data_IF_708040498435
#
_entry.id   IF_708040498435
#
_cell.length_a   1.000
_cell.length_b   1.000
_cell.length_c   1.000
_cell.angle_alpha   90.00
_cell.angle_beta   90.00
_cell.angle_gamma   90.00
#
_symmetry.space_group_name_H-M   'P 1'
#
loop_
_entity.id
_entity.type
_entity.pdbx_description
1 polymer ?
#
# COMPACT_ATOMS: atom_id res chain seq x y z
N UNK A 1 -2.98 -38.09 7.04
CA UNK A 1 -1.59 -37.65 7.64
C UNK A 1 -1.33 -37.84 8.63
N UNK A 2 -0.06 -38.16 9.00
CA UNK A 2 -0.33 -38.95 11.12
C UNK A 2 0.21 -37.55 11.80
N UNK A 3 -0.56 -36.63 12.32
CA UNK A 3 -0.02 -35.40 13.53
C UNK A 3 1.01 -35.73 14.15
N UNK A 4 1.79 -35.72 13.93
CA UNK A 4 3.34 -36.38 15.18
C UNK A 4 3.50 -36.06 15.93
N UNK A 5 2.95 -34.39 16.22
CA UNK A 5 3.12 -33.80 17.67
C UNK A 5 1.02 -33.30 17.70
N UNK A 6 0.78 -33.03 18.59
CA UNK A 6 -0.59 -32.69 19.42
C UNK A 6 0.03 -31.11 19.58
N UNK A 7 -0.76 -30.38 19.74
CA UNK A 7 -0.62 -28.89 20.12
C UNK A 7 -0.22 -28.62 21.46
N UNK A 8 -0.88 -29.67 22.20
CA UNK A 8 -0.87 -29.78 23.78
C UNK A 8 0.55 -30.01 24.20
N UNK A 9 1.09 -30.66 23.03
CA UNK A 9 3.10 -31.13 23.26
C UNK A 9 4.26 -29.95 23.03
N UNK A 10 3.63 -28.69 22.25
CA UNK A 10 4.49 -28.11 21.04
C UNK A 10 3.58 -26.29 21.23
N UNK A 11 2.47 -26.60 21.88
CA UNK A 11 1.92 -24.87 21.81
C UNK A 11 2.86 -23.95 22.68
N UNK A 12 2.92 -23.98 23.74
CA UNK A 12 3.41 -23.69 24.18
C UNK A 12 5.11 -22.80 24.01
N UNK A 13 5.72 -23.99 23.73
CA UNK A 13 7.08 -24.00 23.30
C UNK A 13 7.25 -22.81 22.02
N UNK A 14 6.14 -23.51 21.07
CA UNK A 14 6.13 -22.23 19.73
C UNK A 14 5.86 -21.59 20.02
N UNK A 15 4.95 -21.10 20.91
CA UNK A 15 4.33 -19.54 21.30
C UNK A 15 5.21 -18.57 21.89
N UNK A 16 6.15 -19.28 23.23
CA UNK A 16 7.02 -18.55 23.45
C UNK A 16 8.18 -18.15 22.85
N UNK A 17 8.54 -18.75 21.71
CA UNK A 17 9.55 -18.97 20.49
C UNK A 17 9.20 -17.85 20.04
N UNK A 18 7.81 -17.65 19.03
CA UNK A 18 6.97 -16.53 18.29
C UNK A 18 7.17 -15.40 19.25
N UNK A 19 6.64 -15.33 20.22
CA UNK A 19 6.33 -14.48 21.25
C UNK A 19 7.53 -13.92 21.48
N UNK A 20 8.65 -13.95 21.77
CA UNK A 20 10.17 -13.51 21.91
C UNK A 20 10.55 -12.48 20.90
N UNK A 21 10.33 -11.07 21.21
CA UNK A 21 10.94 -9.70 21.05
C UNK A 21 12.57 -10.17 21.07
N UNK A 22 13.00 -10.97 20.07
CA UNK A 22 14.85 -11.32 20.63
C UNK A 22 15.01 -9.42 19.74
N UNK A 23 16.17 -8.95 20.91
CA UNK A 23 16.60 -7.99 20.58
C UNK A 23 18.03 -8.65 19.99
N UNK A 24 18.14 -9.24 18.70
CA UNK A 24 19.59 -9.09 18.02
C UNK A 24 19.87 -8.02 17.68
N UNK A 25 20.93 -7.46 18.45
CA UNK A 25 21.72 -6.36 18.52
C UNK A 25 21.84 -6.42 16.97
N UNK A 26 21.33 -5.38 16.34
CA UNK A 26 21.30 -4.77 14.81
C UNK A 26 20.26 -5.07 14.02
N UNK A 27 19.06 -5.80 14.14
CA UNK A 27 17.90 -5.92 13.77
C UNK A 27 16.80 -4.44 14.44
N UNK A 28 16.40 -3.73 13.41
CA UNK A 28 14.91 -3.22 13.75
C UNK A 28 13.99 -3.66 14.08
N UNK A 29 13.38 -3.26 15.44
CA UNK A 29 12.81 -3.75 16.90
C UNK A 29 11.25 -4.58 16.23
N UNK A 30 10.98 -3.27 15.09
CA UNK A 30 9.95 -4.18 14.45
C UNK A 30 10.10 -4.53 13.33
N UNK A 31 10.82 -4.97 12.54
CA UNK A 31 11.12 -5.56 11.50
C UNK A 31 11.31 -7.55 11.73
N UNK A 32 11.93 -7.39 13.22
CA UNK A 32 11.49 -8.94 13.84
C UNK A 32 10.30 -9.22 14.34
N UNK A 33 9.57 -8.26 15.00
CA UNK A 33 8.12 -8.65 15.27
C UNK A 33 6.63 -8.83 14.21
N UNK A 34 7.17 -7.95 12.65
CA UNK A 34 6.60 -8.38 11.91
C UNK A 34 6.57 -9.76 11.33
N UNK A 35 8.08 -10.42 11.47
CA UNK A 35 8.84 -11.57 10.82
C UNK A 35 7.92 -12.78 11.60
N UNK A 36 7.35 -12.67 12.96
CA UNK A 36 6.97 -13.75 13.65
C UNK A 36 5.60 -13.40 13.54
N UNK A 37 4.68 -11.93 13.51
CA UNK A 37 3.57 -12.27 13.18
C UNK A 37 2.90 -13.04 11.80
N UNK A 38 4.00 -12.60 10.76
CA UNK A 38 3.50 -13.57 9.47
C UNK A 38 3.53 -14.78 9.17
N UNK A 39 4.60 -15.34 10.36
CA UNK A 39 5.11 -17.06 10.31
C UNK A 39 3.74 -17.51 11.58
N UNK A 40 3.57 -16.77 12.30
CA UNK A 40 1.76 -16.80 12.89
C UNK A 40 1.02 -17.13 12.04
N UNK A 41 0.44 -16.28 10.93
CA UNK A 41 -0.46 -16.30 10.40
C UNK A 41 -0.28 -17.30 9.15
N UNK A 42 0.60 -17.47 8.58
CA UNK A 42 0.73 -18.55 7.97
C UNK A 42 0.62 -19.87 8.30
N UNK A 43 0.77 -20.24 9.65
CA UNK A 43 0.85 -21.56 10.15
C UNK A 43 -0.32 -21.75 10.64
N UNK A 44 -1.22 -20.87 11.17
CA UNK A 44 -3.05 -20.40 11.24
C UNK A 44 -3.62 -20.96 10.25
N UNK A 45 -3.14 -19.97 8.74
CA UNK A 45 -3.57 -20.07 7.60
C UNK A 45 -3.58 -21.90 7.20
N UNK A 46 -2.48 -22.44 8.00
CA UNK A 46 -2.92 -24.56 7.34
C UNK A 46 -3.49 -25.03 8.67
N UNK A 47 -4.02 -24.36 9.46
CA UNK A 47 -4.46 -25.12 10.96
C UNK A 47 -5.92 -25.69 10.37
N UNK A 48 -6.60 -26.41 11.11
CA UNK A 48 -7.98 -26.84 11.17
C UNK A 48 -8.73 -26.07 12.12
N UNK A 49 -10.08 -25.75 12.27
CA UNK A 49 -10.54 -24.90 13.63
C UNK A 49 -9.92 -25.69 14.79
N UNK A 50 -9.70 -24.80 16.27
CA UNK A 50 -9.13 -25.55 17.25
C UNK A 50 -8.32 -24.75 17.90
N UNK A 51 -8.05 -25.23 19.72
CA UNK A 51 -7.41 -24.71 19.85
C UNK A 51 -6.06 -23.72 19.68
N UNK A 52 -5.25 -24.80 18.69
CA UNK A 52 -3.58 -23.86 17.69
C UNK A 52 -4.22 -22.84 17.01
N UNK A 53 -5.16 -22.88 16.53
CA UNK A 53 -5.93 -22.25 15.35
C UNK A 53 -6.25 -20.56 16.26
N UNK A 54 -6.68 -20.82 17.33
CA UNK A 54 -7.38 -20.07 18.44
C UNK A 54 -6.13 -18.92 19.06
N UNK A 55 -4.69 -19.68 19.42
CA UNK A 55 -3.84 -19.48 20.08
C UNK A 55 -3.06 -18.28 19.06
N UNK A 56 -2.74 -19.14 17.96
CA UNK A 56 -2.00 -18.31 17.02
C UNK A 56 -2.94 -17.35 16.84
N UNK A 57 -4.11 -16.80 16.44
CA UNK A 57 -4.78 -15.93 16.21
C UNK A 57 -4.43 -14.81 17.08
N UNK A 58 -5.07 -14.87 18.29
CA UNK A 58 -4.90 -14.18 19.02
C UNK A 58 -3.44 -13.51 19.58
N UNK A 59 -2.66 -14.30 19.44
CA UNK A 59 -0.70 -13.71 19.10
C UNK A 59 -0.43 -12.88 18.10
N UNK A 60 -1.32 -13.41 17.03
CA UNK A 60 -0.79 -12.41 15.46
C UNK A 60 -1.88 -11.26 15.58
N UNK A 61 -2.83 -11.17 16.67
CA UNK A 61 -3.19 -9.69 17.08
C UNK A 61 -3.42 -8.92 17.45
N UNK A 62 -2.33 -9.59 18.94
CA UNK A 62 -1.76 -9.01 19.51
C UNK A 62 -0.65 -8.45 19.07
N UNK A 63 0.17 -9.30 18.71
CA UNK A 63 0.65 -8.32 17.61
C UNK A 63 1.06 -7.27 16.77
N UNK A 64 -0.23 -7.77 15.77
CA UNK A 64 -0.61 -6.23 14.51
C UNK A 64 -1.36 -5.33 15.88
N UNK A 65 -1.90 -5.45 16.96
CA UNK A 65 -2.53 -3.97 17.54
C UNK A 65 -1.47 -3.28 18.29
N UNK A 66 -0.08 -3.73 18.03
CA UNK A 66 1.20 -2.73 18.12
C UNK A 66 1.27 -2.15 17.17
N UNK A 67 0.93 -2.36 15.79
CA UNK A 67 1.56 -1.28 14.78
C UNK A 67 0.50 -0.06 14.30
N UNK A 68 0.79 0.46 13.62
CA UNK A 68 0.57 1.68 12.78
C UNK A 68 -0.52 1.28 11.80
N UNK A 69 -1.42 2.16 11.60
CA UNK A 69 -2.56 1.83 10.23
C UNK A 69 -1.64 1.22 8.74
N UNK A 70 -0.85 1.81 8.76
CA UNK A 70 0.89 2.11 7.68
C UNK A 70 1.72 1.17 7.77
N UNK A 71 2.36 0.62 8.94
CA UNK A 71 2.87 -0.34 8.67
C UNK A 71 1.97 -2.11 8.89
N UNK A 72 0.80 -1.82 9.26
CA UNK A 72 -0.37 -2.73 9.64
C UNK A 72 -0.42 -3.44 7.50
N UNK A 73 -0.92 -2.56 6.93
CA UNK A 73 -1.04 -2.34 5.32
C UNK A 73 -0.02 -2.61 4.89
N UNK A 74 1.08 -1.96 5.55
CA UNK A 74 2.89 -2.22 3.91
C UNK A 74 3.49 -3.73 4.96
N UNK A 75 2.78 -4.72 5.75
CA UNK A 75 3.25 -5.64 6.35
C UNK A 75 3.47 -6.71 5.25
N UNK A 76 4.29 -7.75 5.60
CA UNK A 76 4.14 -9.14 4.59
C UNK A 76 2.70 -9.69 4.42
N UNK A 77 2.28 -9.56 5.11
CA UNK A 77 1.07 -10.65 4.95
C UNK A 77 -0.34 -9.90 5.86
N UNK A 78 -0.63 -8.75 4.83
CA UNK A 78 -2.11 -7.64 4.94
C UNK A 78 -3.63 -8.72 4.31
N UNK A 79 -3.03 -9.10 3.33
CA UNK A 79 -4.28 -10.10 3.17
C UNK A 79 -4.53 -10.91 4.39
N UNK A 80 -3.45 -11.94 4.59
CA UNK A 80 -3.73 -13.11 5.67
C UNK A 80 -4.42 -12.30 6.65
N UNK A 81 -4.00 -11.10 7.54
CA UNK A 81 -4.54 -10.46 8.71
C UNK A 81 -5.93 -9.57 8.46
N UNK A 82 -6.26 -9.26 6.96
CA UNK A 82 -7.58 -9.39 7.16
C UNK A 82 -8.37 -10.13 6.78
N UNK A 83 -7.92 -11.55 6.36
CA UNK A 83 -8.75 -12.54 6.47
C UNK A 83 -9.25 -13.11 7.68
N UNK A 84 -8.06 -12.87 8.59
CA UNK A 84 -8.19 -13.27 9.81
C UNK A 84 -9.36 -12.65 10.49
N UNK A 85 -9.26 -11.38 10.70
CA UNK A 85 -10.23 -10.28 10.84
C UNK A 85 -11.65 -10.61 10.71
N UNK A 86 -11.62 -10.52 9.32
CA UNK A 86 -12.85 -11.20 8.94
C UNK A 86 -13.82 -12.45 8.97
N UNK A 87 -12.74 -13.31 9.28
CA UNK A 87 -12.95 -14.27 10.25
C UNK A 87 -13.09 -14.81 11.48
N UNK A 88 -13.10 -14.29 12.11
CA UNK A 88 -12.82 -14.15 13.71
C UNK A 88 -14.56 -13.96 14.00
N UNK A 89 -15.32 -14.74 14.83
CA UNK A 89 -16.65 -15.01 15.16
C UNK A 89 -16.57 -14.33 16.46
N UNK A 90 -15.38 -14.39 16.71
CA UNK A 90 -15.63 -14.16 18.63
C UNK A 90 -15.20 -12.73 19.06
N UNK A 91 -15.55 -11.79 18.46
CA UNK A 91 -14.85 -10.31 18.59
C UNK A 91 -15.26 -9.62 20.20
N UNK A 92 -14.48 -10.63 21.23
CA UNK A 92 -14.42 -9.87 22.75
C UNK A 92 -12.98 -9.69 22.77
N UNK A 93 -12.03 -10.06 21.92
CA UNK A 93 -11.01 -9.74 22.36
C UNK A 93 -10.35 -7.95 21.71
N UNK A 94 -10.09 -7.33 22.29
CA UNK A 94 -9.66 -6.03 22.35
C UNK A 94 -8.38 -5.69 21.31
N UNK A 95 -7.75 -6.36 21.00
CA UNK A 95 -6.73 -6.79 19.96
C UNK A 95 -7.59 -6.97 18.37
N UNK A 96 -8.56 -7.61 18.86
CA UNK A 96 -9.12 -7.36 17.34
C UNK A 96 -9.76 -6.48 16.45
N UNK A 97 -10.63 -5.84 17.52
CA UNK A 97 -11.52 -4.49 17.46
C UNK A 97 -10.37 -3.50 17.09
N UNK A 98 -8.86 -3.60 17.95
CA UNK A 98 -7.83 -2.21 17.83
C UNK A 98 -8.20 -2.87 16.27
N UNK A 99 -7.23 -4.27 15.95
CA UNK A 99 -6.71 -4.54 14.44
C UNK A 99 -7.69 -3.74 13.65
N UNK A 100 -9.19 -3.98 13.65
CA UNK A 100 -10.15 -4.15 12.86
C UNK A 100 -10.19 -2.21 12.37
N UNK A 101 -10.17 -1.69 13.58
CA UNK A 101 -10.65 0.02 13.76
C UNK A 101 -8.58 0.13 12.81
N UNK A 102 -7.45 -0.48 12.50
CA UNK A 102 -6.42 0.15 12.31
C UNK A 102 -6.94 -0.13 10.61
N UNK A 103 -7.11 -1.08 10.18
CA UNK A 103 -7.74 -1.09 9.03
C UNK A 103 -8.69 -0.41 8.68
N UNK A 104 -9.80 0.10 9.44
CA UNK A 104 -10.87 1.27 9.16
C UNK A 104 -10.05 2.46 8.79
N UNK A 105 -9.05 2.91 9.77
CA UNK A 105 -8.31 4.25 9.50
C UNK A 105 -7.21 4.12 8.47
N UNK A 106 -6.51 3.22 7.99
CA UNK A 106 -5.70 2.88 7.18
C UNK A 106 -6.40 3.68 6.04
N UNK A 107 -5.19 4.33 5.25
CA UNK A 107 -5.25 5.52 3.63
C UNK A 107 -5.75 4.07 2.82
N UNK A 108 -7.11 4.87 1.96
CA UNK A 108 -7.84 3.95 1.26
C UNK A 108 -6.70 3.06 0.16
N UNK A 109 -5.49 3.88 -0.31
CA UNK A 109 -4.38 3.88 -1.03
C UNK A 109 -3.64 2.63 -0.84
N UNK A 110 -3.37 2.00 0.59
CA UNK A 110 -2.80 1.07 0.97
C UNK A 110 -3.79 -0.49 0.96
N UNK A 111 -5.14 -0.06 0.67
CA UNK A 111 -5.95 -1.26 1.45
C UNK A 111 -6.37 -2.48 -0.22
N UNK A 112 -5.86 -1.72 -1.44
CA UNK A 112 -6.00 -2.51 -2.60
C UNK A 112 -5.61 -3.71 -2.60
N UNK A 113 -4.67 -3.76 -2.58
CA UNK A 113 -3.83 -5.35 -2.66
C UNK A 113 -4.14 -6.35 -1.70
N UNK A 114 -4.55 -5.82 0.11
CA UNK A 114 -5.68 -6.88 0.56
C UNK A 114 -6.92 -7.39 0.35
N UNK A 115 -7.65 -5.86 -0.30
CA UNK A 115 -8.80 -6.15 -0.84
C UNK A 115 -9.27 -7.14 -1.70
N UNK A 116 -8.50 -6.49 -3.13
CA UNK A 116 -8.31 -7.80 -4.24
C UNK A 116 -7.73 -8.73 -4.15
N UNK A 117 -7.41 -9.06 -3.21
CA UNK A 117 -6.72 -10.99 -2.65
C UNK A 117 -7.42 -11.40 -2.01
N UNK A 118 -7.97 -10.71 -0.87
CA UNK A 118 -9.46 -11.41 -0.15
C UNK A 118 -10.86 -11.63 -1.47
N UNK A 119 -11.22 -10.68 -1.91
CA UNK A 119 -12.08 -10.56 -3.21
C UNK A 119 -12.71 -12.11 -3.18
N UNK A 120 -11.81 -13.01 -3.72
CA UNK A 120 -11.90 -14.40 -4.37
C UNK A 120 -12.00 -15.57 -3.53
N UNK A 121 -11.77 -14.92 -2.38
CA UNK A 121 -12.07 -16.06 -0.99
C UNK A 121 -12.86 -15.54 -0.23
N UNK A 122 -13.68 -14.60 -0.16
CA UNK A 122 -15.09 -14.37 0.73
C UNK A 122 -16.18 -15.52 0.82
N UNK A 123 -16.27 -15.88 -0.45
CA UNK A 123 -17.47 -16.95 -0.77
C UNK A 123 -17.26 -18.08 0.42
N UNK A 124 -16.08 -18.76 0.50
CA UNK A 124 -15.61 -19.75 1.36
C UNK A 124 -15.62 -19.25 3.07
N UNK A 125 -15.50 -17.73 3.29
CA UNK A 125 -15.02 -17.30 4.61
C UNK A 125 -16.62 -17.41 4.96
N UNK A 126 -16.23 -17.87 6.55
CA UNK A 126 -17.47 -17.60 7.39
C UNK A 126 -17.89 -16.27 8.32
N UNK A 127 -18.38 -15.48 7.93
CA UNK A 127 -18.14 -14.11 8.38
C UNK A 127 -19.68 -13.91 8.90
N UNK A 128 -19.22 -12.97 10.37
CA UNK A 128 -20.27 -12.77 11.15
C UNK A 128 -20.95 -11.51 10.03
N UNK A 129 -22.19 -11.16 10.58
CA UNK A 129 -23.09 -9.80 9.70
C UNK A 129 -22.39 -8.51 10.33
N UNK A 130 -21.49 -8.23 11.33
CA UNK A 130 -20.62 -7.42 12.22
C UNK A 130 -19.51 -7.07 10.63
N UNK A 131 -18.55 -8.74 10.64
CA UNK A 131 -17.36 -8.43 10.08
C UNK A 131 -17.91 -8.05 8.61
N UNK A 132 -19.05 -8.80 7.97
CA UNK A 132 -19.24 -8.06 6.45
C UNK A 132 -19.95 -7.11 5.90
N UNK A 133 -20.12 -6.18 7.64
CA UNK A 133 -20.55 -4.78 7.33
C UNK A 133 -18.79 -4.06 7.65
N UNK A 134 -17.94 -4.55 8.18
CA UNK A 134 -16.60 -4.16 8.10
C UNK A 134 -16.10 -4.10 6.98
N UNK A 135 -15.60 -5.10 6.16
CA UNK A 135 -15.40 -5.31 5.19
C UNK A 135 -15.78 -4.44 4.09
N UNK A 136 -17.58 -4.52 4.22
CA UNK A 136 -18.04 -3.65 2.80
C UNK A 136 -17.91 -2.01 3.25
N UNK A 137 -17.55 -1.83 4.55
CA UNK A 137 -17.14 0.02 4.41
C UNK A 137 -15.49 0.24 3.96
N UNK A 138 -14.44 -1.02 4.14
CA UNK A 138 -13.47 -1.07 3.65
C UNK A 138 -13.58 -0.81 1.92
N UNK A 139 -14.53 -1.66 1.42
CA UNK A 139 -14.82 -1.83 -0.22
C UNK A 139 -15.50 -0.18 -0.36
N UNK A 140 -16.06 0.32 0.53
CA UNK A 140 -16.35 1.52 0.11
C UNK A 140 -15.95 2.68 0.29
N UNK A 141 -14.41 2.73 1.32
CA UNK A 141 -13.27 3.20 1.23
C UNK A 141 -12.99 3.31 -0.25
N UNK A 142 -12.20 1.88 -0.86
CA UNK A 142 -11.28 1.85 -1.24
C UNK A 142 -12.05 2.45 -3.02
N UNK A 143 -13.06 2.23 -2.82
CA UNK A 143 -14.06 2.43 -4.33
C UNK A 143 -13.94 4.38 -4.46
N UNK A 144 -14.31 5.21 -3.38
CA UNK A 144 -14.47 6.34 -3.37
C UNK A 144 -13.11 6.60 -3.71
N UNK A 145 -12.16 6.34 -3.07
CA UNK A 145 -10.57 7.13 -3.40
C UNK A 145 -10.30 6.52 -4.92
N UNK A 146 -10.64 5.71 -5.36
CA UNK A 146 -10.38 5.28 -6.62
C UNK A 146 -11.45 5.95 -7.97
N UNK A 147 -12.44 6.23 -7.18
CA UNK A 147 -13.32 7.30 -8.03
C UNK A 147 -12.10 8.43 -8.02
N UNK A 148 -11.97 9.09 -7.55
CA UNK A 148 -11.34 10.09 -6.97
C UNK A 148 -9.82 10.46 -7.82
N UNK A 149 -8.92 9.35 -7.68
CA UNK A 149 -7.72 9.29 -8.06
C UNK A 149 -8.10 9.22 -9.59
N UNK A 150 -8.86 8.18 -10.51
CA UNK A 150 -9.19 7.81 -11.81
C UNK A 150 -9.29 9.67 -12.42
N UNK A 151 -10.68 10.38 -11.63
CA UNK A 151 -10.69 11.88 -11.97
C UNK A 151 -9.59 12.71 -12.10
N UNK A 152 -8.95 12.62 -10.73
CA UNK A 152 -7.48 13.10 -11.16
C UNK A 152 -6.79 12.80 -12.19
N UNK A 153 -6.18 11.16 -12.64
CA UNK A 153 -5.11 11.40 -13.57
C UNK A 153 -5.97 10.90 -14.87
N UNK A 154 -7.11 11.22 -15.18
CA UNK A 154 -7.89 10.91 -16.12
C UNK A 154 -8.30 12.25 -16.91
N UNK A 155 -7.58 13.56 -16.07
CA UNK A 155 -7.10 14.51 -16.91
C UNK A 155 -6.41 14.50 -18.42
N UNK A 156 -6.65 15.22 -19.81
CA UNK A 156 -5.67 15.08 -20.65
C UNK A 156 -4.09 15.64 -19.97
N UNK A 157 -3.42 15.38 -21.39
CA UNK A 157 -1.92 15.75 -20.92
C UNK A 157 -1.51 17.53 -20.98
N UNK A 158 -0.72 17.16 -19.71
CA UNK A 158 -0.17 18.89 -19.51
C UNK A 158 1.42 18.94 -19.13
N UNK A 159 1.83 19.85 -18.98
CA UNK A 159 3.55 20.17 -18.77
C UNK A 159 3.38 20.55 -17.42
N UNK A 160 1.89 20.44 -16.69
CA UNK A 160 2.09 20.79 -15.19
C UNK A 160 2.71 20.23 -14.38
N UNK A 161 3.34 19.76 -13.55
CA UNK A 161 3.33 18.36 -12.22
C UNK A 161 2.88 19.13 -11.13
N UNK A 162 1.68 19.31 -10.56
CA UNK A 162 1.46 19.93 -9.33
C UNK A 162 2.01 19.44 -8.00
N UNK A 163 2.46 18.26 -7.82
CA UNK A 163 3.19 17.68 -6.85
C UNK A 163 4.85 17.72 -7.02
N UNK A 164 5.08 18.11 -8.15
CA UNK A 164 6.72 17.75 -7.63
C UNK A 164 7.69 18.29 -6.91
N UNK A 165 8.51 17.22 -6.42
CA UNK A 165 9.17 18.17 -5.63
C UNK A 165 11.05 18.00 -6.34
N UNK A 166 11.30 19.12 -5.69
CA UNK A 166 12.73 19.48 -6.17
C UNK A 166 13.43 19.93 -4.89
N UNK A 167 14.17 18.92 -4.04
CA UNK A 167 14.88 19.48 -2.28
C UNK A 167 15.94 20.75 -3.07
N UNK A 168 16.79 20.66 -4.00
CA UNK A 168 17.87 21.48 -4.02
C UNK A 168 17.62 22.86 -4.46
N UNK A 169 16.69 23.05 -5.07
CA UNK A 169 16.18 24.46 -5.69
C UNK A 169 15.04 24.83 -5.78
N UNK A 170 13.98 25.52 -4.97
CA UNK A 170 12.84 26.33 -4.97
C UNK A 170 12.37 26.40 -6.33
N UNK A 171 12.93 27.27 -6.89
CA UNK A 171 12.81 28.09 -8.81
C UNK A 171 12.61 26.62 -9.34
N UNK A 172 13.23 25.49 -9.48
CA UNK A 172 13.29 24.02 -10.33
C UNK A 172 12.05 23.92 -9.63
N UNK A 173 12.18 23.53 -8.54
CA UNK A 173 10.60 22.96 -8.10
C UNK A 173 8.77 23.71 -8.39
N UNK A 174 9.11 25.00 -8.53
CA UNK A 174 8.62 26.16 -9.47
C UNK A 174 7.81 25.86 -10.82
N UNK A 175 9.30 25.88 -11.75
CA UNK A 175 9.10 25.84 -13.07
C UNK A 175 8.51 24.43 -13.37
N UNK A 176 8.83 23.48 -12.63
CA UNK A 176 8.07 21.82 -12.67
C UNK A 176 6.24 22.23 -12.26
N UNK A 177 6.52 22.50 -11.52
CA UNK A 177 4.93 23.04 -11.31
C UNK A 177 4.30 24.00 -12.04
N UNK A 178 4.77 24.72 -12.87
CA UNK A 178 4.31 25.53 -13.88
C UNK A 178 4.03 24.41 -15.51
N UNK A 179 3.40 25.61 -16.22
CA UNK A 179 3.27 25.01 -17.52
C UNK A 179 4.39 25.32 -18.65
N UNK A 180 5.66 25.43 -18.04
CA UNK A 180 6.78 25.85 -19.14
C UNK A 180 7.97 24.53 -19.48
N UNK A 181 8.16 24.49 -20.50
CA UNK A 181 8.42 22.62 -21.30
C UNK A 181 10.47 23.18 -20.82
N UNK A 182 10.64 24.20 -20.30
CA UNK A 182 12.02 24.20 -20.66
C UNK A 182 12.50 25.31 -19.69
N UNK A 183 13.11 25.50 -18.89
CA UNK A 183 14.22 26.49 -17.68
C UNK A 183 15.34 26.28 -18.18
N UNK A 184 16.28 27.46 -18.20
CA UNK A 184 17.92 27.70 -18.27
C UNK A 184 18.06 28.46 -16.85
N UNK A 185 18.99 27.31 -16.35
CA UNK A 185 19.94 27.56 -14.89
C UNK A 185 20.47 28.48 -15.56
N UNK A 186 20.52 29.69 -15.11
CA UNK A 186 21.55 31.25 -14.64
C UNK A 186 22.03 31.20 -14.25
N UNK A 187 22.76 31.70 -13.63
CA UNK A 187 23.81 32.64 -12.49
C UNK A 187 22.61 33.26 -11.28
N UNK A 188 21.35 33.55 -11.90
CA UNK A 188 20.33 33.77 -10.66
C UNK A 188 19.93 32.41 -9.86
N UNK A 189 19.71 31.18 -10.92
CA UNK A 189 18.66 30.21 -10.55
C UNK A 189 20.14 29.22 -9.64
N UNK A 190 21.24 29.17 -10.42
CA UNK A 190 21.92 28.48 -9.85
C UNK A 190 23.36 29.08 -10.46
N UNK A 191 24.44 28.87 -9.90
CA UNK A 191 25.88 29.58 -10.24
C UNK A 191 26.61 28.76 -10.18
N UNK A 192 27.18 27.70 -11.72
CA UNK A 192 27.88 26.87 -11.42
C UNK A 192 29.61 27.38 -11.93
N UNK A 193 30.81 26.63 -11.33
CA UNK A 193 31.73 26.73 -11.58
C UNK A 193 32.51 26.50 -12.58
N UNK A 194 32.23 26.02 -13.58
CA UNK A 194 32.01 26.35 -14.85
C UNK A 194 31.52 24.54 -15.72
N UNK A 195 31.55 24.67 -16.87
CA UNK A 195 30.82 23.59 -17.60
C UNK A 195 31.05 22.16 -16.68
N UNK A 196 32.36 21.56 -16.15
CA UNK A 196 32.38 20.31 -15.84
C UNK A 196 31.01 20.04 -14.77
N UNK A 197 31.24 21.37 -13.68
CA UNK A 197 30.40 21.29 -12.70
C UNK A 197 28.79 21.01 -12.90
N UNK A 198 28.73 22.15 -13.82
CA UNK A 198 27.13 22.10 -14.66
C UNK A 198 27.08 20.59 -15.04
N UNK A 199 28.06 20.07 -15.65
CA UNK A 199 27.52 18.66 -16.42
C UNK A 199 27.59 17.54 -14.86
N UNK A 200 27.99 17.95 -14.22
CA UNK A 200 28.02 16.76 -12.93
C UNK A 200 27.02 17.05 -12.60
N UNK A 201 25.90 18.09 -12.36
CA UNK A 201 25.01 18.07 -11.91
C UNK A 201 23.99 17.84 -12.59
N UNK A 202 24.15 18.21 -13.92
CA UNK A 202 22.91 17.52 -14.82
C UNK A 202 22.77 16.16 -14.62
N UNK A 203 23.62 15.31 -14.54
CA UNK A 203 23.98 13.99 -14.30
C UNK A 203 23.59 13.59 -13.63
N UNK A 204 23.73 13.93 -12.11
CA UNK A 204 22.79 13.76 -11.14
C UNK A 204 21.56 13.63 -10.99
N UNK A 205 21.07 14.75 -11.25
CA UNK A 205 19.57 15.05 -11.14
C UNK A 205 18.67 14.52 -12.45
N UNK A 206 19.53 14.00 -13.57
CA UNK A 206 18.63 12.81 -14.42
C UNK A 206 18.74 11.69 -13.91
N UNK A 207 19.74 10.20 -13.13
CA UNK A 207 19.74 9.57 -12.72
C UNK A 207 19.34 9.36 -11.07
N UNK A 208 18.68 10.30 -10.79
CA UNK A 208 18.29 10.41 -9.32
C UNK A 208 16.72 10.24 -9.44
N UNK A 209 15.92 9.63 -8.57
CA UNK A 209 15.03 8.88 -8.39
C UNK A 209 14.06 10.54 -8.34
N UNK A 210 13.10 10.65 -9.74
CA UNK A 210 12.11 12.25 -9.86
C UNK A 210 10.93 11.66 -8.74
N UNK A 211 10.62 12.78 -7.84
CA UNK A 211 9.47 12.80 -7.23
C UNK A 211 8.39 13.41 -8.25
N UNK A 212 7.01 12.65 -8.18
CA UNK A 212 6.05 12.64 -9.23
C UNK A 212 6.47 14.21 -10.16
N UNK A 213 7.55 13.58 -10.93
CA UNK A 213 8.03 14.75 -11.93
C UNK A 213 8.28 13.54 -13.14
N UNK A 214 9.01 14.34 -14.40
CA UNK A 214 9.68 13.54 -15.59
C UNK A 214 10.33 14.86 -15.85
N UNK A 215 12.13 14.85 -16.12
CA UNK A 215 12.57 16.07 -16.53
C UNK A 215 14.08 15.33 -16.77
N UNK A 216 14.75 15.89 -18.10
CA UNK A 216 16.12 15.86 -18.13
C UNK A 216 16.70 16.87 -18.02
N UNK A 217 17.96 16.80 -17.91
CA UNK A 217 19.07 18.11 -17.51
C UNK A 217 20.24 17.73 -18.47
N UNK A 218 20.20 18.96 -18.84
CA UNK A 218 21.80 19.32 -19.97
C UNK A 218 22.31 20.28 -19.91
N UNK A 219 23.75 20.24 -19.53
CA UNK A 219 24.89 21.04 -19.85
C UNK A 219 25.14 21.82 -20.78
N UNK A 220 25.31 23.21 -20.65
CA UNK A 220 25.83 23.99 -22.46
C UNK A 220 26.85 25.39 -21.56
N UNK A 221 27.88 25.37 -22.53
CA UNK A 221 28.66 26.30 -22.17
C UNK A 221 27.78 27.40 -23.57
N UNK A 222 27.22 28.58 -22.77
CA UNK A 222 26.87 29.81 -23.62
C UNK A 222 27.62 31.44 -23.30
N UNK A 223 28.26 32.16 -24.12
CA UNK A 223 29.05 32.94 -23.39
C UNK A 223 30.27 32.86 -22.61
N UNK A 224 31.03 31.87 -22.37
CA UNK A 224 31.68 31.60 -21.49
C UNK A 224 30.87 31.24 -20.09
N UNK A 225 29.69 31.07 -20.18
CA UNK A 225 28.76 30.85 -18.73
C UNK A 225 28.92 29.17 -19.26
N UNK A 226 28.64 28.86 -18.03
CA UNK A 226 28.17 27.18 -17.54
C UNK A 226 26.66 27.41 -17.42
N UNK A 227 25.84 26.58 -18.35
CA UNK A 227 24.44 26.66 -18.38
C UNK A 227 23.50 24.84 -17.95
N UNK A 228 22.61 24.95 -17.33
CA UNK A 228 21.55 24.20 -17.26
C UNK A 228 20.64 24.42 -17.90
N UNK A 229 20.44 23.05 -18.98
CA UNK A 229 18.97 23.52 -19.17
C UNK A 229 17.74 22.47 -19.11
N UNK A 230 17.57 22.63 -18.30
CA UNK A 230 16.22 21.55 -17.52
C UNK A 230 15.05 21.44 -18.28
N UNK A 231 14.65 20.20 -19.31
CA UNK A 231 13.33 19.75 -20.24
C UNK A 231 12.39 18.84 -19.36
N UNK A 232 11.27 19.34 -19.03
CA UNK A 232 9.68 18.21 -18.68
C UNK A 232 9.93 17.25 -20.07
N UNK A 233 9.39 15.83 -20.04
CA UNK A 233 9.15 15.13 -20.45
C UNK A 233 8.03 14.88 -20.32
N UNK A 234 7.64 13.31 -20.96
CA UNK A 234 5.97 13.00 -21.28
C UNK A 234 5.97 11.78 -20.05
N UNK A 235 7.63 11.10 -19.90
CA UNK A 235 7.61 9.75 -18.77
C UNK A 235 6.31 9.63 -18.04
N UNK A 236 6.29 10.95 -16.86
CA UNK A 236 6.07 11.01 -15.48
C UNK A 236 3.62 11.30 -16.09
N UNK A 237 3.87 11.37 -17.11
CA UNK A 237 2.43 11.22 -17.76
C UNK A 237 2.24 10.10 -18.16
N UNK A 238 2.83 9.26 -18.67
CA UNK A 238 2.27 7.94 -19.33
C UNK A 238 2.63 6.98 -18.27
N UNK A 239 3.68 7.53 -17.36
CA UNK A 239 2.85 6.32 -15.99
C UNK A 239 2.03 6.87 -14.74
N UNK A 240 1.31 7.85 -15.29
CA UNK A 240 0.14 8.27 -14.65
C UNK A 240 -0.75 7.86 -15.58
N UNK A 241 -0.97 7.57 -16.79
CA UNK A 241 -1.83 7.06 -17.52
C UNK A 241 -2.07 5.36 -17.33
N UNK A 242 -0.74 4.68 -17.26
CA UNK A 242 -0.70 3.06 -16.81
C UNK A 242 -1.25 2.91 -14.81
N UNK A 243 -1.37 3.69 -14.25
CA UNK A 243 -1.66 4.15 -13.60
C UNK A 243 -2.84 3.99 -13.32
N UNK A 244 -3.58 4.98 -14.37
CA UNK A 244 -5.07 5.22 -14.50
C UNK A 244 -5.58 4.16 -14.97
N UNK A 245 -5.13 3.63 -16.07
CA UNK A 245 -5.21 2.04 -16.38
C UNK A 245 -5.82 1.06 -15.17
N UNK A 246 -4.70 0.59 -14.13
CA UNK A 246 -4.75 -0.12 -13.57
C UNK A 246 -5.99 -0.03 -12.06
N UNK A 247 -5.85 1.36 -12.18
CA UNK A 247 -6.88 1.95 -10.74
C UNK A 247 -8.57 1.70 -11.94
N UNK A 248 -8.65 2.30 -12.95
CA UNK A 248 -9.78 1.63 -13.75
C UNK A 248 -10.65 0.04 -13.54
N UNK A 249 -9.55 -1.22 -13.89
CA UNK A 249 -9.44 -2.49 -13.82
C UNK A 249 -9.84 -3.08 -12.24
N UNK A 250 -9.13 -2.41 -11.55
CA UNK A 250 -9.73 -2.31 -10.36
C UNK A 250 -11.22 -1.82 -9.91
N UNK A 251 -11.49 -0.96 -9.97
CA UNK A 251 -12.58 -0.58 -9.81
C UNK A 251 -13.73 -1.18 -10.49
N UNK A 252 -13.96 -1.54 -12.09
CA UNK A 252 -14.40 -2.81 -12.61
C UNK A 252 -14.30 -3.69 -11.57
N UNK A 253 -13.76 -4.41 -11.19
CA UNK A 253 -13.35 -5.69 -10.43
C UNK A 253 -14.68 -5.65 -8.99
N UNK A 254 -14.00 -4.68 -8.57
CA UNK A 254 -14.96 -4.35 -7.53
C UNK A 254 -16.57 -3.97 -7.60
N UNK A 255 -16.72 -3.20 -8.24
CA UNK A 255 -17.85 -2.79 -8.61
C UNK A 255 -18.68 -4.48 -9.02
N UNK A 256 -18.38 -5.35 -9.75
CA UNK A 256 -18.40 -6.48 -10.52
C UNK A 256 -18.96 -7.30 -8.85
N UNK A 257 -18.55 -7.37 -8.37
CA UNK A 257 -18.00 -7.99 -7.07
C UNK A 257 -20.14 -7.70 -6.06
N UNK A 258 -19.88 -6.20 -5.92
CA UNK A 258 -21.10 -5.73 -5.25
C UNK A 258 -21.97 -5.86 -5.89
N UNK A 259 -21.90 -6.06 -7.33
CA UNK A 259 -22.98 -6.68 -8.37
C UNK A 259 -23.74 -7.82 -7.98
N UNK A 260 -22.50 -9.13 -7.96
CA UNK A 260 -23.11 -10.17 -7.45
C UNK A 260 -23.14 -10.42 -6.48
N UNK A 261 -23.09 -10.05 -5.50
CA UNK A 261 -23.57 -10.48 -3.90
C UNK A 261 -25.35 -10.14 -4.26
N UNK A 262 -25.52 -8.24 -4.74
CA UNK A 262 -26.66 -8.08 -4.39
C UNK A 262 -27.73 -8.79 -5.45
N UNK A 263 -27.08 -9.65 -6.69
CA UNK A 263 -28.16 -10.70 -6.98
C UNK A 263 -28.41 -11.76 -6.24
N UNK A 264 -27.29 -12.58 -5.36
CA UNK A 264 -27.32 -13.52 -4.16
C UNK A 264 -28.45 -13.69 -3.51
N UNK A 265 -28.47 -12.71 -2.97
CA UNK A 265 -29.75 -12.41 -1.59
C UNK A 265 -31.54 -12.50 -2.49
N UNK A 266 -31.01 -12.11 -3.65
CA UNK A 266 -32.75 -12.80 -4.73
C UNK A 266 -33.33 -13.82 -4.45
N UNK A 267 -32.43 -14.90 -4.56
CA UNK A 267 -32.49 -16.39 -4.90
C UNK A 267 -32.63 -17.20 -3.94
N UNK A 268 -32.79 -16.46 -2.58
CA UNK A 268 -33.20 -17.28 -1.19
C UNK A 268 -34.44 -17.15 -0.36
N UNK A 269 -35.35 -15.98 -1.62
CA UNK A 269 -36.28 -16.19 -1.44
C UNK A 269 -37.37 -16.05 -2.11
N UNK A 270 -37.69 -17.65 -2.80
CA UNK A 270 -38.80 -18.31 -2.84
C UNK A 270 -38.79 -19.76 -2.93
N UNK A 271 -39.32 -20.28 -1.71
CA UNK A 271 -40.18 -21.64 -1.66
C UNK A 271 -41.17 -21.32 -0.38
N UNK A 272 -41.99 -20.78 0.25
CA UNK A 272 -43.14 -21.41 0.50
C UNK A 272 -44.49 -20.75 0.51
N UNK A 273 -45.01 -21.22 -0.39
CA UNK A 273 -46.56 -21.47 -0.56
C UNK A 273 -47.13 -22.53 -1.14
#
# INVERSE_FOLDING_TARGET
MLRVFDWSDIGEELLKKLSRNVNTYGMEKGRMGLSCMALALQVLDGLDAGSAQDALLNMAMKKAADLSAEDLCTSKEPVLLLKWVISSRNSSDESVDKVTDLFKDADPSLLGLAIEKLLPVLGSVDMSDKNTGMFATLLSKRITWLNTEIESLGKPFSWVMPHAAFSDNVEVQAFLRGPEVTMKMSRRVRKFKGFHDANNYAAKWTKEKQVKASFKMEARSIDADAVVTITKTRKWFAECQQTLQQYKEELDRLKKHCSEEGASSDKKRSRLQ
#
